data_IF_463646728173
#
_entry.id   IF_463646728173
#
_cell.length_a   1.000
_cell.length_b   1.000
_cell.length_c   1.000
_cell.angle_alpha   90.00
_cell.angle_beta   90.00
_cell.angle_gamma   90.00
#
_symmetry.space_group_name_H-M   'P 1'
#
loop_
_entity.id
_entity.type
_entity.pdbx_description
1 polymer ?
#
# COMPACT_ATOMS: atom_id res chain seq x y z
N UNK A 1 -4.44 21.99 -5.99
CA UNK A 1 -5.89 22.38 -5.46
C UNK A 1 -7.53 21.41 -5.26
N UNK A 2 -7.32 20.44 -5.98
CA UNK A 2 -8.19 19.25 -6.31
C UNK A 2 -7.72 18.40 -4.51
N UNK A 3 -6.52 18.26 -4.96
CA UNK A 3 -6.39 17.07 -3.86
C UNK A 3 -6.84 16.96 -2.51
N UNK A 4 -6.98 18.46 -2.13
CA UNK A 4 -7.50 19.07 -0.42
C UNK A 4 -9.15 18.92 -0.68
N UNK A 5 -9.60 18.88 -1.32
CA UNK A 5 -11.20 18.97 -1.26
C UNK A 5 -11.38 17.65 -1.75
N UNK A 6 -10.87 16.44 -2.42
CA UNK A 6 -11.12 15.13 -2.44
C UNK A 6 -10.76 14.22 -1.40
N UNK A 7 -9.78 14.81 -0.47
CA UNK A 7 -9.18 14.38 0.86
C UNK A 7 -10.66 14.32 2.05
N UNK A 8 -11.02 15.51 1.83
CA UNK A 8 -11.68 16.41 2.72
C UNK A 8 -13.10 15.55 2.45
N UNK A 9 -13.68 15.09 1.21
CA UNK A 9 -14.87 14.41 0.66
C UNK A 9 -14.58 12.86 1.71
N UNK A 10 -12.94 12.91 1.39
CA UNK A 10 -13.56 11.07 1.53
C UNK A 10 -13.03 11.09 3.25
N UNK A 11 -12.78 11.89 3.90
CA UNK A 11 -12.64 11.40 5.66
C UNK A 11 -14.50 12.06 6.00
N UNK A 12 -15.17 13.01 5.22
CA UNK A 12 -16.21 13.05 5.87
C UNK A 12 -17.53 12.10 5.02
N UNK A 13 -17.11 11.68 4.16
CA UNK A 13 -18.06 10.01 3.65
C UNK A 13 -17.28 9.14 4.71
N UNK A 14 -16.58 8.86 5.40
CA UNK A 14 -15.57 7.73 6.31
C UNK A 14 -16.53 8.17 7.63
N UNK A 15 -16.81 9.49 8.31
CA UNK A 15 -16.97 9.81 9.43
C UNK A 15 -19.07 9.10 9.09
N UNK A 16 -19.50 9.49 8.09
CA UNK A 16 -21.31 9.29 8.26
C UNK A 16 -20.95 7.58 8.36
N UNK A 17 -20.68 7.01 8.28
CA UNK A 17 -20.78 5.25 8.51
C UNK A 17 -20.40 5.27 10.00
N UNK A 18 -21.71 4.52 10.61
CA UNK A 18 -20.97 3.97 12.58
C UNK A 18 -20.37 3.05 12.18
N UNK A 19 -19.52 3.00 13.33
CA UNK A 19 -18.37 1.67 13.82
C UNK A 19 -19.14 0.48 13.55
N UNK A 20 -18.88 -1.13 13.22
CA UNK A 20 -19.28 -2.11 13.40
C UNK A 20 -19.10 -2.57 15.39
N UNK A 21 -20.14 -3.00 15.39
CA UNK A 21 -20.21 -4.02 16.98
C UNK A 21 -19.48 -5.31 16.42
N UNK A 22 -18.68 -6.26 17.53
CA UNK A 22 -18.19 -7.46 16.96
C UNK A 22 -19.36 -8.35 16.67
N UNK A 23 -20.83 -8.43 17.36
CA UNK A 23 -21.56 -9.09 16.33
C UNK A 23 -21.60 -8.82 14.43
N UNK A 24 -22.13 -7.19 14.45
CA UNK A 24 -22.11 -6.92 13.33
C UNK A 24 -20.89 -7.67 12.54
N UNK A 25 -19.78 -7.22 13.06
CA UNK A 25 -18.20 -7.97 12.17
C UNK A 25 -18.74 -8.90 11.53
N UNK A 26 -18.84 -10.37 12.39
CA UNK A 26 -19.31 -11.46 12.67
C UNK A 26 -20.15 -11.58 11.79
N UNK A 27 -22.02 -11.18 11.69
CA UNK A 27 -22.69 -11.19 10.56
C UNK A 27 -22.45 -10.92 9.39
N UNK A 28 -21.73 -9.72 8.81
CA UNK A 28 -21.07 -9.29 7.77
C UNK A 28 -20.15 -10.19 7.58
N UNK A 29 -19.14 -10.55 8.28
CA UNK A 29 -18.15 -11.35 7.78
C UNK A 29 -18.72 -13.08 7.32
N UNK A 30 -19.58 -13.16 7.96
CA UNK A 30 -20.34 -14.75 7.28
C UNK A 30 -20.72 -14.69 6.01
N UNK A 31 -21.69 -13.29 5.72
CA UNK A 31 -22.69 -13.25 4.53
C UNK A 31 -21.35 -13.06 3.28
N UNK A 32 -20.10 -12.49 3.65
CA UNK A 32 -19.08 -12.21 2.30
C UNK A 32 -18.76 -13.70 2.11
N UNK A 33 -18.19 -14.44 3.12
CA UNK A 33 -17.92 -15.73 3.21
C UNK A 33 -18.64 -16.81 2.21
N UNK A 34 -20.13 -16.81 2.96
CA UNK A 34 -21.29 -17.57 2.29
C UNK A 34 -21.04 -17.52 0.79
N UNK A 35 -21.35 -16.05 0.27
CA UNK A 35 -21.14 -15.83 -0.96
C UNK A 35 -19.91 -16.14 -1.96
N UNK A 36 -18.66 -15.90 -1.00
CA UNK A 36 -16.96 -16.10 -2.08
C UNK A 36 -17.23 -17.89 -2.03
N UNK A 37 -17.54 -18.51 -0.92
CA UNK A 37 -17.20 -19.92 -0.86
C UNK A 37 -18.53 -20.41 -1.63
N UNK A 38 -19.03 -20.15 -1.91
CA UNK A 38 -20.13 -21.16 -2.82
C UNK A 38 -19.95 -21.22 -4.68
N UNK A 39 -20.02 -22.14 -4.63
CA UNK A 39 -19.16 -22.85 -6.25
C UNK A 39 -19.97 -21.95 -7.68
N UNK A 40 -21.25 -21.76 -7.35
CA UNK A 40 -22.37 -20.97 -8.25
C UNK A 40 -23.41 -20.52 -7.65
N UNK A 41 -23.12 -19.20 -7.01
CA UNK A 41 -23.75 -18.40 -6.40
C UNK A 41 -25.05 -17.55 -6.80
N UNK A 42 -26.12 -17.94 -6.73
CA UNK A 42 -27.38 -17.28 -7.15
C UNK A 42 -27.21 -15.98 -6.99
N UNK A 43 -27.82 -15.44 -7.92
CA UNK A 43 -27.70 -13.45 -8.24
C UNK A 43 -28.15 -12.56 -6.70
N UNK A 44 -29.49 -13.55 -6.23
CA UNK A 44 -29.65 -12.78 -4.64
C UNK A 44 -28.72 -12.94 -3.63
N UNK A 45 -27.57 -14.31 -3.88
CA UNK A 45 -26.46 -14.56 -2.87
C UNK A 45 -25.50 -13.13 -2.85
N UNK A 46 -25.03 -13.04 -4.71
CA UNK A 46 -24.26 -12.51 -4.78
C UNK A 46 -24.12 -11.01 -4.52
N UNK A 47 -25.56 -10.50 -4.62
CA UNK A 47 -26.22 -9.09 -4.89
C UNK A 47 -26.15 -8.60 -2.64
N UNK A 48 -26.77 -9.93 -2.45
CA UNK A 48 -26.06 -9.91 -1.06
C UNK A 48 -24.97 -9.81 -0.08
N UNK A 49 -23.86 -10.81 -0.41
CA UNK A 49 -22.78 -10.86 -0.37
C UNK A 49 -22.19 -9.23 -0.81
N UNK A 50 -21.81 -8.80 -2.19
CA UNK A 50 -21.26 -7.57 -2.43
C UNK A 50 -21.71 -6.56 -1.31
N UNK A 51 -23.35 -6.68 -0.92
CA UNK A 51 -24.03 -5.20 -0.21
C UNK A 51 -23.16 -5.60 1.56
N UNK A 52 -23.20 -6.66 1.79
CA UNK A 52 -22.22 -6.86 3.24
C UNK A 52 -20.77 -6.89 3.13
N UNK A 53 -20.24 -7.03 1.94
CA UNK A 53 -18.95 -6.67 1.89
C UNK A 53 -18.80 -4.87 1.55
N UNK A 54 -19.92 -4.07 1.22
CA UNK A 54 -19.55 -2.59 0.59
C UNK A 54 -19.41 -1.83 2.21
N UNK A 55 -20.77 -2.36 2.83
CA UNK A 55 -21.06 -2.19 4.19
C UNK A 55 -19.75 -1.98 5.39
N UNK A 56 -18.95 -2.62 5.12
CA UNK A 56 -18.16 -3.66 5.99
C UNK A 56 -16.76 -3.01 5.79
N UNK A 57 -16.63 -2.18 4.23
CA UNK A 57 -15.90 -1.30 4.11
C UNK A 57 -15.86 -0.07 4.44
N UNK A 58 -17.38 0.30 3.68
CA UNK A 58 -17.22 1.48 4.32
C UNK A 58 -17.43 1.79 5.76
N UNK A 59 -17.92 1.01 6.86
CA UNK A 59 -17.66 1.42 8.17
C UNK A 59 -16.01 1.39 8.65
N UNK A 60 -15.33 1.02 8.23
CA UNK A 60 -14.40 0.86 8.06
C UNK A 60 -12.93 1.84 7.32
N UNK A 61 -13.28 2.91 6.75
CA UNK A 61 -12.91 3.54 6.46
C UNK A 61 -11.70 4.43 6.52
N UNK A 62 -12.27 5.22 7.81
CA UNK A 62 -11.81 5.51 9.08
C UNK A 62 -10.21 4.99 9.57
N UNK A 63 -10.14 3.52 9.28
CA UNK A 63 -8.73 2.64 9.71
C UNK A 63 -8.29 3.16 8.29
N UNK A 64 -8.31 2.84 7.41
CA UNK A 64 -7.80 3.52 6.20
C UNK A 64 -7.05 5.00 6.43
N UNK A 65 -7.95 5.82 6.64
CA UNK A 65 -7.07 7.11 7.13
C UNK A 65 -6.18 7.10 8.42
N UNK A 66 -6.52 6.49 8.91
CA UNK A 66 -5.55 6.55 10.44
C UNK A 66 -3.69 5.45 9.93
N UNK A 67 -4.23 4.46 9.29
CA UNK A 67 -2.76 4.40 8.50
C UNK A 67 -2.30 4.60 7.73
N UNK A 68 -3.26 5.50 6.53
CA UNK A 68 -2.30 6.54 5.49
C UNK A 68 -1.38 7.10 5.97
N UNK A 69 -1.92 8.37 7.28
CA UNK A 69 -1.53 9.49 7.75
C UNK A 69 -0.10 8.95 8.06
N UNK A 70 0.06 8.04 8.55
CA UNK A 70 0.94 7.44 8.83
C UNK A 70 2.80 7.51 7.84
N UNK A 71 1.73 7.11 6.44
CA UNK A 71 3.03 7.66 5.50
C UNK A 71 2.65 8.87 4.60
N UNK A 72 2.02 9.97 5.44
CA UNK A 72 2.60 11.15 4.72
C UNK A 72 3.99 11.41 4.72
N UNK A 73 4.77 11.72 5.18
CA UNK A 73 6.89 11.58 5.02
C UNK A 73 7.06 10.91 3.95
N UNK A 74 6.82 9.40 3.09
CA UNK A 74 7.41 9.02 2.44
C UNK A 74 6.80 9.59 1.17
N UNK A 75 5.90 10.28 1.26
CA UNK A 75 5.46 10.13 -0.36
C UNK A 75 5.55 11.83 -0.81
N UNK A 76 6.25 12.80 0.57
CA UNK A 76 6.83 13.92 0.45
C UNK A 76 7.75 14.13 -0.58
N UNK A 77 7.56 14.94 -1.86
CA UNK A 77 8.74 14.87 -2.64
C UNK A 77 8.02 13.61 -3.92
N UNK A 78 7.30 13.23 -3.69
CA UNK A 78 6.91 12.48 -4.94
C UNK A 78 5.57 12.66 -5.67
N UNK A 79 5.09 12.42 -6.89
CA UNK A 79 4.02 12.28 -7.45
C UNK A 79 2.71 11.48 -7.02
N UNK A 80 3.03 10.99 -5.68
CA UNK A 80 2.08 10.31 -5.06
C UNK A 80 1.18 11.42 -4.23
N UNK A 81 0.02 11.09 -4.44
CA UNK A 81 -1.03 11.97 -3.25
C UNK A 81 -1.53 11.84 -2.04
N UNK A 82 -1.67 12.25 -1.40
CA UNK A 82 -2.63 11.56 -0.28
C UNK A 82 -3.71 11.00 -1.01
N UNK A 83 -4.96 11.53 -1.40
CA UNK A 83 -5.58 10.61 -1.98
C UNK A 83 -5.47 9.41 -2.38
N UNK A 84 -4.28 9.45 -3.45
CA UNK A 84 -4.10 7.89 -3.71
C UNK A 84 -3.85 6.79 -2.63
N UNK A 85 -3.37 7.60 -1.35
CA UNK A 85 -2.68 6.37 -0.63
C UNK A 85 -4.18 5.55 -0.12
N UNK A 86 -5.08 6.69 0.17
CA UNK A 86 -6.31 6.35 0.55
C UNK A 86 -7.54 5.72 -0.28
N UNK A 87 -7.18 5.65 -1.38
CA UNK A 87 -8.12 4.70 -2.69
C UNK A 87 -6.75 3.48 -2.75
N UNK A 88 -5.66 3.23 -2.70
CA UNK A 88 -4.67 1.82 -2.67
C UNK A 88 -5.18 1.86 -0.79
N UNK A 89 -5.25 2.22 0.19
CA UNK A 89 -5.67 1.66 1.79
C UNK A 89 -6.85 1.02 1.56
N UNK A 90 -8.39 1.35 0.74
CA UNK A 90 -9.24 1.07 0.37
C UNK A 90 -9.35 0.07 -0.27
N UNK A 91 -8.63 -0.60 -1.22
CA UNK A 91 -8.83 -1.60 -1.79
C UNK A 91 -7.60 -2.73 -1.05
N UNK A 92 -6.72 -2.24 -0.37
CA UNK A 92 -6.59 -3.16 0.20
C UNK A 92 -7.58 -3.64 1.62
N UNK A 93 -8.47 -2.57 2.14
CA UNK A 93 -9.68 -2.77 2.75
C UNK A 93 -10.25 -4.13 2.58
N UNK A 94 -10.72 -3.81 1.30
CA UNK A 94 -11.74 -4.45 0.48
C UNK A 94 -11.01 -5.75 0.45
N UNK A 95 -9.84 -6.02 0.20
CA UNK A 95 -9.16 -7.71 0.40
C UNK A 95 -9.15 -8.21 1.70
N UNK A 96 -8.95 -7.84 2.70
CA UNK A 96 -9.00 -7.90 3.79
C UNK A 96 -10.43 -8.52 4.09
N UNK A 97 -11.83 -7.65 3.67
CA UNK A 97 -12.75 -7.99 4.12
C UNK A 97 -13.39 -9.41 3.21
N UNK A 98 -12.74 -9.51 2.12
CA UNK A 98 -12.92 -10.61 1.53
C UNK A 98 -12.39 -12.31 2.01
N UNK A 99 -11.10 -11.88 2.44
CA UNK A 99 -10.72 -12.57 3.22
C UNK A 99 -10.59 -12.66 4.99
N UNK A 100 -11.40 -12.00 5.37
CA UNK A 100 -11.87 -12.31 6.87
C UNK A 100 -12.68 -13.37 6.88
N UNK A 101 -11.97 -14.03 7.95
CA UNK A 101 -13.01 -15.29 8.73
C UNK A 101 -13.14 -14.78 10.35
N UNK A 102 -14.75 -14.81 10.36
CA UNK A 102 -15.33 -14.37 11.36
C UNK A 102 -15.19 -14.92 13.00
N UNK A 103 -15.02 -16.75 12.73
CA UNK A 103 -14.88 -17.72 13.52
C UNK A 103 -13.38 -17.73 14.15
N UNK A 104 -12.48 -16.84 13.55
CA UNK A 104 -11.21 -17.00 14.33
C UNK A 104 -10.96 -16.11 15.23
N UNK A 105 -11.92 -15.42 15.54
CA UNK A 105 -12.28 -14.59 16.91
C UNK A 105 -11.63 -13.20 16.99
N UNK A 106 -10.96 -13.29 15.96
CA UNK A 106 -9.85 -11.84 15.81
C UNK A 106 -11.30 -10.65 15.16
N UNK A 107 -10.78 -9.12 15.51
CA UNK A 107 -11.53 -8.03 15.47
C UNK A 107 -10.76 -7.57 14.31
N UNK A 108 -11.80 -7.34 13.33
CA UNK A 108 -11.59 -7.21 12.23
C UNK A 108 -10.03 -6.00 11.72
N UNK A 109 -10.18 -4.98 12.40
CA UNK A 109 -9.22 -3.67 12.26
C UNK A 109 -7.78 -4.57 12.63
N UNK A 110 -7.55 -5.67 13.68
CA UNK A 110 -6.73 -6.04 13.68
C UNK A 110 -6.08 -6.83 12.25
N UNK A 111 -7.25 -7.65 11.55
CA UNK A 111 -6.44 -8.30 9.93
C UNK A 111 -6.72 -7.17 9.52
N UNK A 112 -7.38 -6.21 9.50
CA UNK A 112 -7.69 -5.38 8.01
C UNK A 112 -6.15 -4.77 7.57
N UNK A 113 -5.70 -3.96 9.08
CA UNK A 113 -4.16 -3.20 9.36
C UNK A 113 -3.40 -3.75 8.59
N UNK A 114 -2.77 -5.02 8.06
CA UNK A 114 -1.91 -5.88 7.93
C UNK A 114 -2.05 -5.33 5.98
N UNK A 115 -3.24 -5.71 5.24
CA UNK A 115 -3.70 -5.73 4.13
C UNK A 115 -3.45 -4.32 3.98
N UNK A 116 -4.32 -3.14 4.69
CA UNK A 116 -4.07 -1.56 4.23
C UNK A 116 -2.45 -1.46 4.21
N UNK A 117 -1.56 -1.63 5.03
CA UNK A 117 -0.39 -1.19 5.06
C UNK A 117 0.23 -1.92 3.91
N UNK A 118 -0.02 -3.30 3.58
CA UNK A 118 0.50 -4.00 2.52
C UNK A 118 0.39 -3.19 1.13
N UNK A 119 -0.92 -3.06 1.09
CA UNK A 119 -1.55 -2.14 -0.35
C UNK A 119 -0.40 -0.98 -0.59
N UNK A 120 -1.05 -0.04 0.53
CA UNK A 120 -0.21 1.40 0.55
C UNK A 120 1.30 1.17 0.14
N UNK A 121 1.78 0.48 0.75
CA UNK A 121 3.47 0.61 0.95
C UNK A 121 3.72 -0.18 -0.31
N UNK A 122 2.69 -1.65 -0.93
CA UNK A 122 3.38 -1.70 -2.42
C UNK A 122 3.04 -0.67 -3.44
N UNK A 123 2.14 0.42 -3.55
CA UNK A 123 1.57 1.81 -4.04
C UNK A 123 3.03 2.31 -4.20
N UNK A 124 2.97 2.74 -3.10
CA UNK A 124 4.69 3.88 -2.93
C UNK A 124 5.46 3.05 -3.40
N UNK A 125 5.82 2.24 -3.44
CA UNK A 125 7.14 0.98 -3.76
C UNK A 125 6.84 0.98 -5.49
N UNK A 126 5.82 0.88 -5.86
CA UNK A 126 5.73 1.21 -7.14
C UNK A 126 5.48 2.08 -8.29
N UNK A 127 5.02 2.95 -7.48
CA UNK A 127 4.81 4.93 -8.08
C UNK A 127 5.62 5.62 -8.04
N UNK A 128 6.15 5.36 -7.14
CA UNK A 128 7.20 6.58 -6.31
C UNK A 128 8.64 7.20 -7.27
N UNK A 129 8.81 6.07 -8.54
CA UNK A 129 10.11 7.00 -9.51
C UNK A 129 9.26 6.87 -10.80
N UNK A 130 9.69 7.98 -11.49
CA UNK A 130 9.22 7.84 -13.25
C UNK A 130 9.81 6.32 -13.89
N UNK A 131 11.31 5.80 -13.36
CA UNK A 131 11.17 4.84 -14.16
C UNK A 131 10.75 3.41 -12.92
N UNK A 132 10.30 2.91 -13.40
CA UNK A 132 10.06 1.65 -12.17
C UNK A 132 10.98 0.44 -12.36
N UNK A 133 11.14 0.39 -10.71
CA UNK A 133 12.12 -0.78 -10.11
C UNK A 133 11.54 -1.59 -9.29
N UNK A 134 11.72 -2.59 -9.64
CA UNK A 134 11.79 -4.22 -8.60
C UNK A 134 11.73 -4.08 -7.35
N UNK A 135 10.67 -4.25 -6.99
CA UNK A 135 10.63 -4.32 -5.48
C UNK A 135 12.13 -5.01 -4.42
N UNK A 136 12.31 -6.04 -5.29
CA UNK A 136 13.57 -6.47 -5.26
C UNK A 136 15.16 -5.82 -5.29
N UNK A 137 15.02 -5.31 -6.18
CA UNK A 137 16.51 -4.25 -6.55
C UNK A 137 16.16 -2.85 -5.80
N UNK A 138 14.99 -2.12 -5.54
CA UNK A 138 14.94 -1.18 -3.90
C UNK A 138 15.22 -1.63 -3.02
N UNK A 139 14.89 -2.93 -2.19
CA UNK A 139 15.44 -3.45 -0.96
C UNK A 139 16.64 -3.44 -1.30
N UNK A 140 17.36 -4.01 -2.57
CA UNK A 140 19.04 -4.39 -2.39
C UNK A 140 19.68 -3.17 -2.55
N UNK A 141 19.13 -1.99 -3.16
CA UNK A 141 19.63 -0.78 -3.08
C UNK A 141 19.43 0.20 -1.73
N UNK A 142 18.29 -0.15 -0.56
CA UNK A 142 18.03 0.51 0.29
C UNK A 142 19.69 0.24 1.33
N UNK A 143 19.64 -1.77 1.35
CA UNK A 143 20.59 -2.30 2.28
C UNK A 143 22.27 -1.71 1.61
N UNK A 144 22.12 -1.94 0.69
CA UNK A 144 23.47 -1.19 0.24
C UNK A 144 23.98 0.12 0.34
N UNK A 145 22.88 1.12 0.43
CA UNK A 145 22.59 2.29 0.90
C UNK A 145 22.68 2.86 2.60
N UNK A 146 22.45 1.63 3.33
CA UNK A 146 22.72 1.58 4.99
C UNK A 146 23.50 1.24 5.04
N UNK A 147 24.13 -0.05 4.31
CA UNK A 147 25.58 -0.70 5.00
C UNK A 147 26.64 0.39 4.45
N UNK A 148 26.58 1.21 3.44
CA UNK A 148 27.68 2.18 3.01
C UNK A 148 27.89 3.79 3.97
N UNK A 149 26.22 4.16 4.53
CA UNK A 149 26.68 5.12 5.58
C UNK A 149 27.27 4.61 6.17
N UNK A 150 27.77 3.43 6.85
CA UNK A 150 28.66 3.32 7.95
C UNK A 150 29.92 3.30 7.30
N UNK A 151 30.23 3.59 6.02
CA UNK A 151 31.80 3.50 5.41
C UNK A 151 32.50 2.07 5.82
N UNK A 152 33.79 2.44 4.49
CA UNK A 152 34.44 1.01 4.54
C UNK A 152 34.67 0.64 3.37
N UNK A 153 35.59 -0.28 2.95
CA UNK A 153 35.93 -0.61 1.54
C UNK A 153 34.34 -1.76 0.75
N UNK A 154 34.27 -1.41 -0.50
CA UNK A 154 33.27 -2.23 -1.01
C UNK A 154 32.76 -3.58 -1.10
N UNK A 155 33.87 -4.66 -0.50
CA UNK A 155 34.01 -5.92 -0.32
C UNK A 155 33.06 -5.90 1.17
N UNK A 156 33.76 -4.85 2.25
CA UNK A 156 32.64 -4.82 3.52
C UNK A 156 31.78 -4.37 3.83
N UNK A 157 30.99 -3.13 2.39
CA UNK A 157 29.55 -3.22 2.27
C UNK A 157 28.92 -4.13 2.15
N UNK A 158 29.24 -4.86 0.64
CA UNK A 158 28.98 -6.01 0.26
C UNK A 158 28.22 -7.13 1.10
N UNK A 159 29.39 -7.57 2.03
CA UNK A 159 28.97 -8.48 2.97
C UNK A 159 28.63 -8.03 4.26
N UNK A 160 28.54 -7.07 4.90
CA UNK A 160 27.27 -6.23 5.50
C UNK A 160 25.71 -5.97 4.97
N UNK A 161 25.74 -5.66 3.92
CA UNK A 161 24.40 -5.57 3.19
C UNK A 161 24.15 -7.42 3.10
N UNK A 162 24.58 -8.26 3.35
CA UNK A 162 24.65 -9.50 2.69
C UNK A 162 24.18 -9.27 1.16
N UNK A 163 24.85 -8.51 0.14
CA UNK A 163 24.65 -8.65 -1.26
C UNK A 163 25.98 -9.43 -1.79
N UNK A 164 25.83 -10.12 -2.96
CA UNK A 164 26.78 -10.60 -3.86
C UNK A 164 27.28 -9.85 -4.56
N UNK A 165 28.25 -9.87 -5.63
CA UNK A 165 29.08 -9.03 -6.77
C UNK A 165 27.95 -8.96 -7.57
N UNK A 166 26.94 -9.74 -8.06
CA UNK A 166 25.90 -10.01 -9.06
C UNK A 166 24.91 -9.20 -8.53
N UNK A 167 24.63 -8.66 -7.56
CA UNK A 167 23.79 -7.97 -6.75
C UNK A 167 24.09 -6.36 -6.81
N UNK A 168 25.25 -6.21 -7.16
CA UNK A 168 26.36 -4.74 -7.35
C UNK A 168 25.54 -4.29 -8.85
N UNK A 169 25.33 -5.14 -9.64
CA UNK A 169 24.79 -4.31 -10.99
C UNK A 169 23.83 -3.82 -11.13
N UNK A 170 22.82 -4.73 -10.25
CA UNK A 170 21.19 -4.29 -9.98
C UNK A 170 21.33 -3.12 -9.20
N UNK A 171 22.15 -3.02 -7.78
CA UNK A 171 22.49 -1.68 -7.48
C UNK A 171 22.37 -0.64 -8.19
N UNK A 172 23.15 -0.57 -9.07
CA UNK A 172 23.63 0.81 -9.57
C UNK A 172 23.10 0.58 -10.71
N UNK A 173 22.20 -0.31 -11.72
CA UNK A 173 20.96 0.05 -12.46
C UNK A 173 20.18 0.95 -11.42
N UNK A 174 19.73 0.68 -10.38
CA UNK A 174 18.54 1.07 -10.16
C UNK A 174 18.65 2.58 -8.94
N UNK A 175 19.99 2.73 -8.69
CA UNK A 175 20.57 3.92 -8.27
C UNK A 175 20.40 4.66 -9.17
N UNK A 176 20.63 4.58 -10.94
CA UNK A 176 20.75 5.15 -12.26
C UNK A 176 19.51 5.63 -12.82
N UNK A 177 18.63 4.77 -12.33
CA UNK A 177 17.10 5.00 -12.01
C UNK A 177 16.46 5.84 -11.11
N UNK A 178 16.78 6.42 -10.15
CA UNK A 178 16.53 7.01 -9.09
C UNK A 178 17.08 9.05 -9.19
N UNK A 179 18.38 9.05 -10.13
CA UNK A 179 19.05 9.90 -10.71
C UNK A 179 18.40 10.86 -12.14
N UNK A 180 16.40 10.40 -12.01
CA UNK A 180 16.00 11.43 -13.35
C UNK A 180 16.09 12.80 -13.41
N UNK A 181 17.10 13.53 -14.16
CA UNK A 181 17.60 14.90 -14.75
C UNK A 181 16.34 15.18 -15.56
N UNK A 182 16.05 16.62 -15.48
CA UNK A 182 15.43 17.13 -16.63
C UNK A 182 16.14 17.53 -17.55
N UNK A 183 15.96 17.28 -18.93
CA UNK A 183 16.71 17.83 -20.31
C UNK A 183 17.02 19.11 -20.32
N UNK A 184 15.91 19.29 -20.35
CA UNK A 184 15.85 20.86 -20.43
C UNK A 184 16.94 21.78 -19.80
N UNK A 185 17.58 21.11 -18.89
CA UNK A 185 18.28 21.90 -17.65
C UNK A 185 20.32 21.44 -18.06
N UNK A 186 20.06 20.90 -19.35
CA UNK A 186 21.49 19.70 -19.26
C UNK A 186 22.15 20.95 -20.49
N UNK A 187 23.22 21.78 -20.25
CA UNK A 187 24.34 22.29 -21.09
C UNK A 187 24.52 21.35 -22.08
N UNK A 188 23.84 20.64 -23.21
CA UNK A 188 24.24 19.57 -24.30
C UNK A 188 25.58 19.69 -24.91
N UNK A 189 26.56 20.98 -24.74
CA UNK A 189 27.46 21.33 -25.46
C UNK A 189 28.88 20.66 -23.86
N UNK A 190 28.24 20.26 -23.32
CA UNK A 190 29.64 20.03 -22.11
C UNK A 190 29.04 17.92 -21.80
N UNK A 191 28.82 17.74 -23.15
CA UNK A 191 29.00 16.66 -22.97
C UNK A 191 29.99 16.32 -24.30
#
# INVERSE_FOLDING_TARGET
MHDMSDVKEFIDMAARYPLLTQQQEIELGRRIQLWLKHPDPPQGLVRSGRRARDQFVCCNLRLVVAVAKKYLRRISGTSITFADLLQEGTIGLQRAAEKYDPECGYKMSTYAYWWIRQSITRSIDMKTGMIRISSGAKRKLQKFREAAAEGGTMTEILDRAGLTQRDLKIVEQASICYKVTCLDGLDLNAI
#
